data_IF_622337081325
#
_entry.id   IF_622337081325
#
_cell.length_a   1.000
_cell.length_b   1.000
_cell.length_c   1.000
_cell.angle_alpha   90.00
_cell.angle_beta   90.00
_cell.angle_gamma   90.00
#
_symmetry.space_group_name_H-M   'P 1'
#
loop_
_entity.id
_entity.type
_entity.pdbx_description
1 polymer ?
#
# COMPACT_ATOMS: atom_id res chain seq x y z
N UNK A 1 31.49 26.99 23.88
CA UNK A 1 30.88 28.16 22.34
C UNK A 1 30.98 27.22 21.31
N UNK A 2 29.95 26.56 20.32
CA UNK A 2 30.36 25.82 19.41
C UNK A 2 28.53 26.47 19.04
N UNK A 3 28.31 26.71 17.95
CA UNK A 3 26.99 27.53 16.98
C UNK A 3 25.76 26.19 17.03
N UNK A 4 24.89 26.60 17.44
CA UNK A 4 23.41 26.39 17.10
C UNK A 4 23.18 27.13 16.29
N UNK A 5 23.29 26.32 14.68
CA UNK A 5 23.07 26.80 13.84
C UNK A 5 21.67 26.52 13.26
N UNK A 6 20.76 27.53 13.68
CA UNK A 6 19.44 27.65 12.93
C UNK A 6 18.56 26.63 11.80
N UNK A 7 18.06 25.91 12.12
CA UNK A 7 16.96 25.09 10.99
C UNK A 7 16.10 25.68 11.00
N UNK A 8 16.07 26.89 9.74
CA UNK A 8 14.80 27.62 9.77
C UNK A 8 13.99 26.75 9.35
N UNK A 9 12.80 26.95 10.01
CA UNK A 9 11.17 26.21 10.25
C UNK A 9 10.62 26.51 8.89
N UNK A 10 10.95 25.16 8.21
CA UNK A 10 10.17 24.58 7.14
C UNK A 10 8.82 25.13 7.30
N UNK A 11 8.06 26.04 6.07
CA UNK A 11 6.78 26.08 6.24
C UNK A 11 5.96 24.96 6.60
N UNK A 12 4.89 25.28 7.78
CA UNK A 12 4.05 23.92 7.76
C UNK A 12 3.33 23.40 7.08
N UNK A 13 3.70 22.33 6.39
CA UNK A 13 3.39 21.39 4.81
C UNK A 13 2.04 21.75 5.45
N UNK A 14 0.69 22.43 4.60
CA UNK A 14 -0.66 22.00 4.79
C UNK A 14 -0.94 20.48 4.53
N UNK A 15 -1.44 20.47 5.37
CA UNK A 15 -2.05 18.38 6.42
C UNK A 15 -2.25 18.23 4.75
N UNK A 16 -1.69 16.93 4.60
CA UNK A 16 -2.16 16.06 3.20
C UNK A 16 -3.15 15.13 2.89
N UNK A 17 -3.86 15.30 2.32
CA UNK A 17 -5.36 14.65 2.63
C UNK A 17 -5.15 13.29 1.95
N UNK A 18 -5.79 12.81 2.11
CA UNK A 18 -5.88 10.85 1.78
C UNK A 18 -6.85 10.98 0.64
N UNK A 19 -6.98 10.53 -0.42
CA UNK A 19 -7.63 10.93 -1.56
C UNK A 19 -8.11 8.79 -2.20
N UNK A 20 -8.83 8.94 -2.22
CA UNK A 20 -9.73 7.58 -2.60
C UNK A 20 -10.25 7.43 -3.97
N UNK A 21 -9.69 6.99 -5.12
CA UNK A 21 -10.54 6.98 -6.10
C UNK A 21 -11.41 5.75 -6.47
N UNK A 22 -12.56 5.40 -6.22
CA UNK A 22 -13.18 4.47 -7.00
C UNK A 22 -13.38 4.18 -8.39
N UNK A 23 -13.74 2.84 -8.91
CA UNK A 23 -13.70 2.89 -10.22
C UNK A 23 -15.50 3.72 -10.48
N UNK A 24 -15.62 4.72 -11.67
CA UNK A 24 -16.82 5.10 -12.32
C UNK A 24 -17.52 3.94 -12.86
N UNK A 25 -18.74 3.72 -12.37
CA UNK A 25 -19.98 3.19 -12.91
C UNK A 25 -20.13 3.06 -14.35
N UNK A 26 -19.99 2.23 -15.45
CA UNK A 26 -20.75 2.70 -16.85
C UNK A 26 -22.07 2.31 -16.90
N UNK A 27 -23.05 3.45 -17.31
CA UNK A 27 -24.61 3.15 -16.73
C UNK A 27 -24.97 3.13 -18.35
N UNK A 28 -25.86 2.26 -18.72
CA UNK A 28 -26.80 2.27 -20.00
C UNK A 28 -25.58 1.41 -21.10
N UNK A 29 -24.50 1.56 -20.28
CA UNK A 29 -23.50 1.26 -22.02
C UNK A 29 -23.28 -0.22 -22.03
N UNK A 30 -22.94 -0.24 -23.07
CA UNK A 30 -22.30 -2.13 -24.06
C UNK A 30 -21.25 -2.66 -23.01
N UNK A 31 -21.40 -3.96 -23.19
CA UNK A 31 -19.47 -4.85 -22.57
C UNK A 31 -18.78 -3.86 -23.24
N UNK A 32 -18.46 -3.70 -24.43
CA UNK A 32 -17.22 -3.07 -25.00
C UNK A 32 -17.09 -1.68 -24.25
N UNK A 33 -18.13 -0.87 -23.56
CA UNK A 33 -17.66 0.52 -23.66
C UNK A 33 -17.71 0.33 -21.86
N UNK A 34 -17.52 -0.55 -21.18
CA UNK A 34 -17.54 -0.75 -20.00
C UNK A 34 -16.37 -0.53 -19.21
N UNK A 35 -15.12 -0.45 -20.17
CA UNK A 35 -13.98 0.21 -19.58
C UNK A 35 -13.81 1.78 -19.57
N UNK A 36 -14.85 2.42 -19.76
CA UNK A 36 -14.78 4.29 -19.92
C UNK A 36 -15.01 4.27 -18.39
N UNK A 37 -16.09 3.42 -17.38
CA UNK A 37 -15.65 4.33 -15.82
C UNK A 37 -14.14 4.22 -15.64
N UNK A 38 -13.74 2.84 -16.00
CA UNK A 38 -12.31 2.78 -15.91
C UNK A 38 -11.12 4.11 -16.30
N UNK A 39 -11.28 4.00 -17.25
CA UNK A 39 -10.73 5.30 -18.14
C UNK A 39 -10.41 6.49 -17.25
N UNK A 40 -11.99 7.02 -16.49
CA UNK A 40 -11.75 8.05 -15.69
C UNK A 40 -11.14 7.96 -14.30
N UNK A 41 -11.23 7.17 -13.23
CA UNK A 41 -10.48 6.34 -12.55
C UNK A 41 -9.16 6.66 -12.54
N UNK A 42 -8.51 6.00 -13.78
CA UNK A 42 -7.19 5.80 -13.90
C UNK A 42 -6.50 7.25 -14.51
N UNK A 43 -7.30 8.16 -15.41
CA UNK A 43 -6.80 9.31 -15.67
C UNK A 43 -6.56 10.18 -14.03
N UNK A 44 -7.62 9.95 -13.02
CA UNK A 44 -7.57 11.26 -12.14
C UNK A 44 -6.35 10.07 -11.29
N UNK A 45 -6.32 9.20 -11.00
CA UNK A 45 -5.36 8.32 -10.37
C UNK A 45 -3.73 9.14 -10.90
N UNK A 46 -3.40 8.61 -12.10
CA UNK A 46 -1.93 9.05 -12.75
C UNK A 46 -2.15 10.33 -12.82
N UNK A 47 -3.06 11.57 -12.38
CA UNK A 47 -2.95 12.69 -11.90
C UNK A 47 -2.59 13.26 -10.88
N UNK A 48 -3.36 12.64 -9.80
CA UNK A 48 -3.67 13.51 -8.29
C UNK A 48 -2.38 12.81 -7.67
N UNK A 49 -1.91 11.78 -7.74
CA UNK A 49 -0.65 11.26 -7.36
C UNK A 49 0.45 12.54 -7.41
N UNK A 50 0.82 13.29 -8.30
CA UNK A 50 1.44 14.27 -8.52
C UNK A 50 1.35 15.40 -7.31
N UNK A 51 0.66 15.67 -6.55
CA UNK A 51 0.32 16.71 -5.89
C UNK A 51 0.86 16.14 -4.35
N UNK A 52 1.71 17.19 -4.19
CA UNK A 52 2.43 16.84 -2.75
C UNK A 52 1.29 16.97 -1.38
N UNK A 53 0.21 17.40 -1.53
CA UNK A 53 -1.00 17.81 -0.51
C UNK A 53 -1.79 16.61 -0.38
N UNK A 54 -1.77 15.64 -1.96
CA UNK A 54 -2.71 14.26 -1.61
C UNK A 54 -1.84 13.30 -1.76
N UNK A 55 -2.40 12.20 -0.36
CA UNK A 55 -2.10 10.68 -0.14
C UNK A 55 -2.93 9.97 -1.07
N UNK A 56 -2.78 9.42 -1.97
CA UNK A 56 -3.20 8.67 -2.80
C UNK A 56 -4.02 7.30 -2.10
N UNK A 57 -4.79 6.29 -1.55
CA UNK A 57 -4.85 5.14 -0.93
C UNK A 57 -4.92 4.14 -2.36
N UNK A 58 -3.86 2.98 -1.79
CA UNK A 58 -3.45 1.92 -2.94
C UNK A 58 -4.82 1.53 -3.14
N UNK A 59 -5.09 1.74 -4.79
CA UNK A 59 -5.69 0.63 -5.33
C UNK A 59 -6.03 -1.26 -4.79
N UNK A 60 -4.91 -1.98 -4.61
CA UNK A 60 -5.26 -3.07 -3.69
C UNK A 60 -5.76 -3.14 -2.27
N UNK A 61 -5.78 -1.95 -1.98
CA UNK A 61 -6.66 -2.17 -0.15
C UNK A 61 -8.31 -2.04 -0.62
N UNK A 62 -8.67 -1.60 -1.83
CA UNK A 62 -10.00 -1.78 -2.44
C UNK A 62 -10.33 -3.13 -2.45
N UNK A 63 -9.30 -4.51 -2.83
CA UNK A 63 -9.67 -5.77 -2.88
C UNK A 63 -10.08 -6.51 -1.76
N UNK A 64 -9.75 -5.89 -0.58
CA UNK A 64 -9.76 -6.47 0.61
C UNK A 64 -10.98 -6.18 1.11
N UNK A 65 -11.95 -5.05 0.34
CA UNK A 65 -13.29 -4.74 0.74
C UNK A 65 -14.38 -5.70 -0.10
N UNK A 66 -15.67 -5.59 0.19
CA UNK A 66 -16.76 -5.90 -0.65
C UNK A 66 -17.07 -5.58 -1.88
N UNK A 67 -16.56 -6.29 -3.05
CA UNK A 67 -16.52 -5.46 -4.60
C UNK A 67 -18.43 -5.57 -4.63
N UNK A 68 -18.79 -4.53 -4.31
CA UNK A 68 -20.22 -4.00 -5.04
C UNK A 68 -19.98 -4.06 -6.77
N UNK A 69 -21.43 -4.40 -7.51
CA UNK A 69 -22.07 -4.05 -8.85
C UNK A 69 -21.88 -2.82 -9.19
N UNK A 70 -22.22 -1.96 -8.58
CA UNK A 70 -21.56 -0.66 -8.56
C UNK A 70 -21.54 0.09 -7.29
N UNK A 71 -20.28 1.18 -7.34
CA UNK A 71 -19.66 1.76 -6.48
C UNK A 71 -20.84 3.46 -6.43
N UNK A 72 -22.44 2.50 -5.45
CA UNK A 72 -23.04 3.85 -4.71
C UNK A 72 -22.29 4.83 -4.03
N UNK A 73 -23.54 5.72 -3.41
CA UNK A 73 -22.78 6.51 -2.11
C UNK A 73 -22.50 5.09 -0.42
N UNK A 74 -23.33 4.69 -0.34
CA UNK A 74 -23.20 3.71 0.23
C UNK A 74 -22.07 2.81 0.88
N UNK A 75 -21.86 1.92 -0.33
CA UNK A 75 -20.20 1.93 -0.86
C UNK A 75 -19.15 2.39 -0.77
N UNK A 76 -19.46 3.39 -1.17
CA UNK A 76 -18.01 4.62 -1.32
C UNK A 76 -18.12 5.01 0.28
N UNK A 77 -19.25 5.23 1.04
CA UNK A 77 -18.95 5.70 2.40
C UNK A 77 -18.48 4.82 3.31
N UNK A 78 -19.12 3.28 3.05
CA UNK A 78 -18.40 2.04 3.83
C UNK A 78 -16.67 1.92 3.50
N UNK A 79 -16.28 2.55 2.03
CA UNK A 79 -14.83 2.13 1.99
C UNK A 79 -14.12 3.60 2.13
N UNK A 80 -14.55 4.38 2.04
CA UNK A 80 -13.95 6.12 2.95
C UNK A 80 -13.90 5.74 4.41
N UNK A 81 -14.77 5.20 5.36
CA UNK A 81 -14.27 4.84 6.42
C UNK A 81 -13.81 3.88 6.85
N UNK A 82 -13.48 2.74 6.40
CA UNK A 82 -12.68 1.65 6.29
C UNK A 82 -11.40 1.84 5.99
N UNK A 83 -11.03 2.56 5.15
CA UNK A 83 -9.68 2.80 4.33
C UNK A 83 -9.04 4.08 4.73
N UNK A 84 -9.83 4.83 5.55
CA UNK A 84 -9.84 6.01 6.26
C UNK A 84 -9.61 7.51 5.46
N UNK A 85 -9.95 7.68 4.05
CA UNK A 85 -10.27 8.59 3.23
C UNK A 85 -10.92 9.76 3.96
N UNK A 86 -9.99 10.55 3.75
CA UNK A 86 -10.65 12.18 3.85
C UNK A 86 -11.61 12.70 2.67
N UNK A 87 -11.34 12.21 1.52
CA UNK A 87 -11.34 12.50 0.29
C UNK A 87 -12.24 10.90 -0.81
N UNK A 88 -13.39 10.79 -1.18
CA UNK A 88 -13.58 9.71 -1.99
C UNK A 88 -14.29 10.11 -3.35
N UNK A 89 -13.36 10.14 -4.70
CA UNK A 89 -14.12 10.55 -5.84
C UNK A 89 -14.55 9.43 -6.41
N UNK A 90 -15.90 9.02 -7.03
CA UNK A 90 -16.63 8.20 -7.79
C UNK A 90 -17.23 8.75 -8.59
N UNK A 91 -18.29 8.12 -9.31
CA UNK A 91 -19.53 8.78 -10.10
C UNK A 91 -19.70 7.42 -11.41
N UNK A 92 -20.58 7.75 -12.13
CA UNK A 92 -21.07 7.28 -13.62
C UNK A 92 -20.56 7.73 -14.59
N UNK A 93 -20.96 6.86 -15.94
CA UNK A 93 -20.48 7.11 -17.27
C UNK A 93 -21.49 6.89 -17.89
N UNK A 94 -22.48 7.72 -18.75
CA UNK A 94 -23.43 7.42 -19.26
C UNK A 94 -23.64 8.22 -20.84
N UNK A 95 -24.54 7.72 -21.19
CA UNK A 95 -24.86 8.25 -22.46
C UNK A 95 -26.37 9.16 -22.14
N UNK A 96 -25.90 10.49 -22.53
CA UNK A 96 -26.78 11.42 -22.54
C UNK A 96 -27.52 12.26 -23.86
N UNK A 97 -28.36 12.47 -24.58
CA UNK A 97 -29.07 12.67 -25.88
C UNK A 97 -28.26 12.26 -27.07
N UNK A 98 -27.01 10.97 -26.50
CA UNK A 98 -26.62 10.65 -27.91
C UNK A 98 -24.63 10.76 -27.33
N UNK A 99 -24.84 11.91 -27.25
CA UNK A 99 -22.90 11.77 -26.14
C UNK A 99 -22.93 11.09 -24.94
N UNK A 100 -21.49 11.02 -24.51
CA UNK A 100 -21.00 10.72 -23.57
C UNK A 100 -21.06 11.64 -21.92
N UNK A 101 -21.30 11.49 -20.93
CA UNK A 101 -21.79 11.74 -20.25
C UNK A 101 -21.06 11.59 -18.71
N UNK A 102 -19.99 11.86 -17.83
CA UNK A 102 -18.87 11.72 -17.13
C UNK A 102 -19.88 12.48 -15.73
N UNK A 103 -20.37 11.74 -14.68
CA UNK A 103 -21.34 12.02 -13.14
C UNK A 103 -20.20 11.83 -12.19
N UNK A 104 -19.80 12.95 -12.01
CA UNK A 104 -18.77 12.69 -10.95
C UNK A 104 -19.80 13.31 -9.62
N UNK A 105 -19.02 12.27 -8.79
CA UNK A 105 -19.58 11.74 -7.35
C UNK A 105 -18.11 12.38 -6.23
N UNK A 106 -18.76 13.18 -5.67
CA UNK A 106 -17.49 13.37 -4.31
C UNK A 106 -17.82 13.80 -2.76
N UNK A 107 -17.53 12.77 -1.77
CA UNK A 107 -17.41 12.69 -0.47
C UNK A 107 -16.37 13.35 0.11
N UNK A 108 -16.66 14.27 1.28
CA UNK A 108 -15.62 14.53 1.82
C UNK A 108 -15.63 14.09 3.64
N UNK A 109 -15.11 13.55 4.17
CA UNK A 109 -15.17 12.96 4.94
C UNK A 109 -14.68 13.87 6.44
N UNK A 110 -15.29 14.72 7.31
CA UNK A 110 -14.92 15.82 8.53
C UNK A 110 -15.37 15.13 9.56
N UNK A 111 -14.43 14.63 10.49
CA UNK A 111 -14.81 13.96 11.88
C UNK A 111 -15.65 13.32 11.98
N UNK A 112 -16.94 13.62 12.30
CA UNK A 112 -18.39 12.16 11.85
C UNK A 112 -19.31 12.54 11.08
N UNK A 113 -19.15 13.33 9.94
CA UNK A 113 -20.11 13.85 9.01
C UNK A 113 -19.08 13.41 7.64
N UNK A 114 -20.08 12.83 6.56
CA UNK A 114 -19.83 12.88 5.30
C UNK A 114 -20.40 14.18 4.96
N UNK A 115 -19.92 15.27 4.29
CA UNK A 115 -20.33 15.90 2.98
C UNK A 115 -20.23 16.00 1.47
N UNK A 116 -21.42 15.94 1.30
CA UNK A 116 -21.79 16.04 -0.38
C UNK A 116 -20.95 17.10 -1.03
N UNK A 117 -19.89 16.76 -2.25
CA UNK A 117 -19.60 17.86 -2.70
C UNK A 117 -20.32 17.98 -4.18
N UNK A 118 -20.94 19.22 -4.63
CA UNK A 118 -21.18 19.06 -5.82
C UNK A 118 -20.47 19.12 -6.83
N UNK A 119 -20.26 18.10 -7.79
CA UNK A 119 -19.67 18.17 -8.93
C UNK A 119 -20.33 18.62 -10.13
N UNK A 120 -20.31 19.45 -11.47
CA UNK A 120 -21.09 18.96 -12.43
C UNK A 120 -20.77 18.05 -13.43
N UNK A 121 -21.90 18.03 -13.82
CA UNK A 121 -22.01 16.74 -14.90
C UNK A 121 -20.82 17.47 -16.12
N UNK A 122 -20.18 16.08 -16.66
CA UNK A 122 -19.24 16.60 -17.87
C UNK A 122 -19.54 16.12 -19.05
N UNK A 123 -20.17 16.74 -20.07
CA UNK A 123 -20.38 16.40 -21.25
C UNK A 123 -19.24 16.21 -22.15
N UNK A 124 -18.91 15.10 -22.84
CA UNK A 124 -18.08 14.18 -23.51
C UNK A 124 -18.69 13.93 -24.95
N UNK A 125 -18.57 15.16 -26.13
CA UNK A 125 -18.60 14.59 -27.38
C UNK A 125 -18.16 14.02 -28.01
N UNK A 126 -18.54 13.13 -29.41
CA UNK A 126 -17.94 11.79 -29.61
C UNK A 126 -16.51 11.85 -29.81
N UNK A 127 -15.62 11.37 -29.76
CA UNK A 127 -13.68 11.45 -30.05
C UNK A 127 -13.60 12.04 -28.97
N UNK A 128 -14.06 13.23 -28.43
CA UNK A 128 -13.66 13.99 -27.37
C UNK A 128 -12.85 13.23 -25.90
N UNK A 129 -13.18 11.98 -25.56
CA UNK A 129 -13.15 11.54 -24.07
C UNK A 129 -11.59 12.00 -23.66
N UNK A 130 -10.41 12.01 -24.53
CA UNK A 130 -9.02 11.80 -24.06
C UNK A 130 -8.90 13.39 -23.55
N UNK A 131 -10.13 14.15 -24.12
CA UNK A 131 -9.45 15.89 -24.04
C UNK A 131 -10.27 16.19 -22.76
N UNK A 132 -11.41 15.28 -22.34
CA UNK A 132 -12.06 15.85 -20.98
C UNK A 132 -11.03 15.25 -20.23
N UNK A 133 -10.71 14.11 -20.11
CA UNK A 133 -9.99 13.83 -18.88
C UNK A 133 -8.67 13.83 -18.74
N UNK A 134 -7.76 14.91 -19.84
CA UNK A 134 -6.97 16.22 -19.23
C UNK A 134 -7.30 17.41 -18.55
N UNK A 135 -8.93 17.34 -18.17
CA UNK A 135 -8.97 18.66 -17.35
C UNK A 135 -10.04 18.47 -16.22
N UNK A 136 -10.08 16.80 -16.20
CA UNK A 136 -10.83 16.40 -14.46
C UNK A 136 -10.15 16.64 -13.70
N UNK A 137 -8.58 16.21 -13.45
CA UNK A 137 -7.76 16.41 -12.76
C UNK A 137 -7.88 17.59 -11.27
N UNK A 138 -7.38 18.60 -12.49
CA UNK A 138 -7.33 20.44 -12.23
C UNK A 138 -8.50 20.85 -11.41
N UNK A 139 -9.66 20.58 -12.19
CA UNK A 139 -10.93 20.67 -11.84
C UNK A 139 -11.28 19.81 -10.36
N UNK A 140 -11.05 19.04 -10.21
CA UNK A 140 -11.37 17.99 -9.17
C UNK A 140 -10.51 18.70 -7.62
N UNK A 141 -9.14 18.54 -8.06
CA UNK A 141 -8.23 19.33 -7.11
C UNK A 141 -8.64 21.01 -6.96
N UNK A 142 -8.95 21.41 -7.48
CA UNK A 142 -10.03 22.71 -6.59
C UNK A 142 -11.13 22.65 -5.93
N UNK A 143 -11.88 21.77 -6.86
CA UNK A 143 -13.09 21.32 -5.94
C UNK A 143 -12.73 20.75 -4.34
N UNK A 144 -11.45 20.57 -4.39
CA UNK A 144 -10.98 19.49 -2.85
C UNK A 144 -10.31 21.19 -2.85
N UNK A 145 -10.52 22.31 -2.45
CA UNK A 145 -9.72 23.43 -1.89
C UNK A 145 -8.42 23.07 -2.24
N UNK A 146 -7.58 21.96 -2.93
CA UNK A 146 -5.82 22.22 -3.22
C UNK A 146 -5.90 23.11 -4.30
N UNK A 147 -4.61 23.80 -2.86
CA UNK A 147 -4.26 24.82 -3.81
C UNK A 147 -3.34 24.72 -5.14
N UNK A 148 -3.39 24.66 -6.23
CA UNK A 148 -2.56 24.34 -7.56
C UNK A 148 -2.00 25.30 -8.34
N UNK A 149 -0.52 25.28 -7.88
CA UNK A 149 0.01 26.24 -8.85
C UNK A 149 0.46 26.15 -10.21
N UNK A 150 0.53 26.62 -10.83
CA UNK A 150 0.62 26.79 -12.52
C UNK A 150 1.75 25.58 -13.26
N UNK A 151 2.53 25.66 -12.39
CA UNK A 151 3.32 24.65 -12.66
C UNK A 151 2.78 22.74 -11.72
N UNK A 152 1.81 22.79 -11.45
CA UNK A 152 1.52 21.87 -10.45
C UNK A 152 0.17 21.47 -11.55
N UNK A 153 -0.82 21.99 -12.63
CA UNK A 153 -1.94 22.05 -12.96
C UNK A 153 -1.46 21.87 -14.34
N UNK A 154 0.01 21.71 -14.76
CA UNK A 154 0.60 21.82 -15.90
C UNK A 154 1.04 20.35 -15.73
N UNK A 155 1.70 19.72 -14.65
CA UNK A 155 1.93 18.16 -14.54
C UNK A 155 1.10 17.79 -14.32
N UNK A 156 -0.32 17.95 -13.76
CA UNK A 156 -1.74 17.06 -13.47
C UNK A 156 -2.31 16.61 -15.48
N UNK A 157 -1.82 17.88 -15.81
CA UNK A 157 -2.72 17.77 -17.23
C UNK A 157 -1.67 16.86 -17.45
N UNK A 158 -0.28 16.80 -17.84
CA UNK A 158 0.83 16.15 -18.76
C UNK A 158 0.42 14.48 -17.99
N UNK A 159 0.07 14.16 -16.95
CA UNK A 159 -0.15 12.98 -16.18
C UNK A 159 -1.29 12.34 -16.75
N UNK A 160 -2.56 13.06 -16.81
CA UNK A 160 -3.90 12.67 -17.37
C UNK A 160 -3.93 12.15 -18.60
N UNK A 161 -3.46 12.21 -19.39
CA UNK A 161 -2.82 11.58 -20.84
C UNK A 161 -1.72 10.92 -21.20
N UNK A 162 -1.22 10.01 -21.02
CA UNK A 162 -0.02 9.87 -20.92
C UNK A 162 0.44 9.50 -22.55
N UNK A 163 -1.18 9.00 -23.18
CA UNK A 163 -0.87 8.95 -24.30
C UNK A 163 -1.79 9.77 -25.30
N UNK A 164 -1.75 10.21 -27.00
CA UNK A 164 -2.64 10.68 -27.75
C UNK A 164 -3.49 9.85 -28.52
N UNK A 165 -3.08 8.56 -28.69
CA UNK A 165 -4.10 7.70 -28.84
C UNK A 165 -5.27 7.44 -28.42
N UNK A 166 -6.54 7.37 -28.38
CA UNK A 166 -7.77 6.79 -28.05
C UNK A 166 -7.71 5.45 -27.88
N UNK A 167 -7.10 4.50 -29.03
CA UNK A 167 -6.99 3.00 -28.71
C UNK A 167 -5.87 2.55 -28.03
N UNK A 168 -4.81 3.37 -28.30
CA UNK A 168 -3.52 3.18 -26.51
C UNK A 168 -4.29 2.85 -25.82
N UNK A 169 -4.87 4.46 -24.69
CA UNK A 169 -5.46 4.43 -24.06
C UNK A 169 -6.26 3.54 -23.59
N UNK A 170 -7.67 2.94 -24.86
CA UNK A 170 -8.18 2.08 -24.48
C UNK A 170 -7.92 0.44 -23.98
N UNK A 171 -6.75 0.33 -24.55
CA UNK A 171 -6.08 -0.90 -24.74
C UNK A 171 -5.49 -0.89 -23.31
N UNK A 172 -4.80 0.09 -22.77
CA UNK A 172 -4.34 0.32 -21.23
C UNK A 172 -5.22 0.20 -20.32
N UNK A 173 -6.12 0.85 -20.26
CA UNK A 173 -7.66 1.04 -19.52
C UNK A 173 -8.05 -0.68 -18.88
N UNK A 174 -7.95 -1.53 -20.32
CA UNK A 174 -8.63 -2.99 -20.53
C UNK A 174 -7.40 -3.15 -19.64
N UNK A 175 -6.09 -3.56 -20.17
CA UNK A 175 -4.91 -3.88 -19.41
C UNK A 175 -5.17 -3.91 -17.96
N UNK A 176 -5.45 -2.71 -17.40
CA UNK A 176 -5.46 -2.85 -15.35
C UNK A 176 -6.82 -3.57 -15.35
N UNK A 177 -7.65 -3.59 -16.19
CA UNK A 177 -8.98 -4.29 -15.21
C UNK A 177 -8.66 -5.61 -15.42
N UNK A 178 -8.13 -6.08 -16.60
CA UNK A 178 -7.45 -7.62 -16.33
C UNK A 178 -6.54 -7.97 -15.64
N UNK A 179 -5.84 -7.20 -15.18
CA UNK A 179 -4.63 -7.11 -14.06
C UNK A 179 -5.20 -7.32 -12.98
N UNK A 180 -6.23 -6.45 -12.63
CA UNK A 180 -7.50 -6.16 -11.25
C UNK A 180 -7.35 -7.22 -10.74
N UNK A 181 -7.94 -8.46 -11.73
CA UNK A 181 -8.08 -10.14 -11.45
C UNK A 181 -7.28 -10.69 -10.52
N UNK A 182 -6.09 -10.30 -10.52
CA UNK A 182 -4.93 -10.81 -9.99
C UNK A 182 -4.82 -12.14 -10.26
N UNK A 183 -5.13 -13.10 -11.24
CA UNK A 183 -5.11 -14.59 -11.95
C UNK A 183 -3.77 -14.47 -12.83
N UNK A 184 -3.25 -15.65 -12.94
CA UNK A 184 -2.78 -15.86 -14.51
C UNK A 184 -3.16 -15.49 -15.03
N UNK A 185 -4.53 -15.77 -15.55
CA UNK A 185 -5.00 -15.50 -16.95
C UNK A 185 -5.38 -14.04 -17.10
N UNK A 186 -5.60 -13.60 -16.13
CA UNK A 186 -6.23 -11.83 -15.92
C UNK A 186 -4.46 -11.27 -16.42
N UNK A 187 -3.52 -11.30 -15.72
CA UNK A 187 -1.70 -11.05 -16.16
C UNK A 187 -1.63 -11.73 -17.37
N UNK A 188 -1.66 -12.72 -17.99
CA UNK A 188 -1.50 -12.93 -19.17
C UNK A 188 -2.33 -12.08 -20.44
N UNK A 189 -3.43 -11.86 -20.08
CA UNK A 189 -4.63 -11.20 -21.23
C UNK A 189 -4.13 -9.09 -21.07
N UNK A 190 -3.53 -9.15 -19.80
CA UNK A 190 -2.75 -7.68 -19.52
C UNK A 190 -1.56 -7.46 -20.23
N UNK A 191 -0.72 -8.46 -20.45
CA UNK A 191 0.80 -8.59 -21.04
C UNK A 191 -0.02 -8.20 -22.71
N UNK A 192 -0.92 -8.57 -23.31
CA UNK A 192 -0.85 -8.78 -24.69
C UNK A 192 -1.93 -7.42 -24.92
N UNK A 193 -2.54 -6.69 -23.62
CA UNK A 193 -3.56 -5.17 -24.10
C UNK A 193 -2.64 -4.64 -24.00
N UNK A 194 -1.46 -4.32 -22.88
CA UNK A 194 -0.44 -3.63 -22.80
C UNK A 194 0.51 -3.62 -24.21
N UNK A 195 1.11 -4.59 -24.94
CA UNK A 195 1.79 -4.97 -25.96
C UNK A 195 1.21 -4.29 -26.94
N UNK A 196 -0.40 -4.05 -27.32
CA UNK A 196 -1.18 -3.77 -28.44
C UNK A 196 -0.69 -2.62 -27.86
N UNK A 197 -0.98 -1.80 -26.71
CA UNK A 197 -1.67 0.07 -26.35
C UNK A 197 0.43 0.76 -26.88
N UNK A 198 1.66 -0.54 -26.62
CA UNK A 198 2.78 -0.02 -26.91
C UNK A 198 2.94 0.09 -28.85
N UNK A 199 2.42 -1.02 -29.04
CA UNK A 199 2.41 -1.01 -30.95
C UNK A 199 1.72 0.15 -31.28
N UNK A 200 0.67 0.23 -30.70
CA UNK A 200 0.00 1.82 -31.52
C UNK A 200 0.50 2.73 -30.62
N UNK A 201 1.57 3.10 -30.08
CA UNK A 201 1.77 4.37 -29.21
C UNK A 201 3.03 3.75 -29.09
N UNK A 202 4.12 3.63 -29.13
CA UNK A 202 5.48 3.39 -28.72
C UNK A 202 6.24 4.05 -27.72
N UNK A 203 5.51 5.36 -27.62
CA UNK A 203 5.85 6.34 -26.40
C UNK A 203 5.04 6.54 -25.42
N UNK A 204 4.70 5.37 -25.45
CA UNK A 204 3.22 5.46 -24.02
C UNK A 204 4.29 4.99 -22.69
N UNK A 205 4.66 5.57 -22.16
CA UNK A 205 5.32 5.55 -21.01
C UNK A 205 5.20 4.75 -19.96
N UNK A 206 3.96 4.76 -19.68
CA UNK A 206 3.03 4.41 -18.25
C UNK A 206 2.33 3.05 -18.73
N UNK A 207 2.43 2.54 -19.99
CA UNK A 207 1.59 1.51 -20.58
C UNK A 207 3.52 0.30 -20.50
N UNK A 208 4.22 1.25 -20.68
CA UNK A 208 5.45 0.15 -20.72
C UNK A 208 5.99 0.01 -19.41
N UNK A 209 5.67 0.86 -18.37
CA UNK A 209 5.99 0.20 -17.07
C UNK A 209 5.20 -0.58 -16.52
N UNK A 210 3.52 -0.21 -17.01
CA UNK A 210 2.57 -1.17 -16.36
C UNK A 210 3.02 -2.34 -16.96
N UNK A 211 3.47 -2.52 -17.90
CA UNK A 211 4.00 -4.30 -18.87
C UNK A 211 4.96 -4.91 -17.35
N UNK A 212 6.03 -3.92 -17.16
CA UNK A 212 7.25 -4.40 -16.06
C UNK A 212 6.12 -4.51 -14.65
N UNK A 213 4.91 -4.06 -14.19
CA UNK A 213 4.18 -4.23 -13.35
C UNK A 213 3.35 -5.75 -13.43
N UNK A 214 2.81 -5.57 -14.17
CA UNK A 214 2.52 -7.12 -14.71
C UNK A 214 3.43 -8.32 -14.70
N UNK A 215 4.41 -8.43 -15.55
CA UNK A 215 5.61 -9.13 -15.80
C UNK A 215 6.28 -9.67 -14.15
N UNK A 216 6.42 -8.73 -13.24
CA UNK A 216 6.76 -8.71 -12.15
C UNK A 216 5.69 -9.75 -11.17
N UNK A 217 4.26 -9.27 -11.34
CA UNK A 217 3.04 -10.51 -10.73
C UNK A 217 3.39 -11.88 -11.30
N UNK A 218 3.55 -12.07 -12.88
CA UNK A 218 3.76 -13.38 -13.38
C UNK A 218 5.41 -13.61 -12.94
N UNK A 219 5.47 -13.31 -11.80
CA UNK A 219 7.33 -13.88 -11.70
C UNK A 219 8.64 -13.29 -12.18
N UNK A 220 8.02 -13.06 -13.51
CA UNK A 220 8.80 -12.71 -14.58
C UNK A 220 9.98 -11.57 -14.74
N UNK A 221 11.02 -11.61 -13.54
CA UNK A 221 11.71 -10.34 -12.94
C UNK A 221 12.97 -10.38 -14.11
N UNK A 222 13.03 -11.26 -15.50
CA UNK A 222 13.58 -10.59 -16.11
C UNK A 222 13.27 -9.70 -17.32
N UNK A 223 12.04 -9.49 -17.88
CA UNK A 223 11.15 -8.87 -18.35
C UNK A 223 10.52 -7.94 -17.93
N UNK A 224 10.45 -7.59 -16.39
CA UNK A 224 9.81 -6.67 -15.75
C UNK A 224 10.99 -5.69 -15.54
N UNK A 225 12.25 -6.00 -15.49
CA UNK A 225 13.23 -5.59 -15.24
C UNK A 225 13.97 -4.64 -16.84
N UNK A 226 13.42 -5.48 -17.43
CA UNK A 226 13.97 -4.64 -19.05
C UNK A 226 12.23 -3.69 -19.12
N UNK A 227 11.39 -4.06 -19.21
CA UNK A 227 10.28 -2.58 -18.82
C UNK A 227 10.53 -1.48 -18.24
N UNK A 228 11.05 -1.79 -16.95
CA UNK A 228 11.31 -0.81 -16.28
C UNK A 228 12.21 0.14 -16.61
N UNK A 229 13.23 -0.62 -17.13
CA UNK A 229 14.72 0.39 -17.58
C UNK A 229 14.47 0.96 -18.90
N UNK A 230 13.47 0.32 -19.74
CA UNK A 230 13.22 1.42 -21.18
C UNK A 230 12.32 2.15 -20.89
N UNK A 231 11.21 2.09 -19.46
CA UNK A 231 10.40 3.35 -19.13
C UNK A 231 11.48 4.51 -18.60
N UNK A 232 12.21 4.47 -17.57
CA UNK A 232 13.09 5.23 -17.72
C UNK A 232 13.92 6.16 -18.34
N UNK A 233 14.39 5.22 -19.52
CA UNK A 233 15.21 5.74 -20.80
C UNK A 233 14.60 6.61 -21.99
N UNK A 234 13.01 5.96 -21.97
CA UNK A 234 11.95 7.21 -22.89
C UNK A 234 11.52 8.23 -21.82
N UNK A 235 11.40 8.06 -20.66
CA UNK A 235 11.01 9.51 -19.92
C UNK A 235 12.07 9.21 -18.37
N UNK A 236 13.17 9.71 -18.36
CA UNK A 236 14.10 10.14 -17.35
C UNK A 236 13.27 10.84 -15.72
N UNK A 237 12.35 11.60 -15.95
CA UNK A 237 11.22 12.07 -15.25
C UNK A 237 9.93 11.84 -14.66
N UNK A 238 10.15 10.10 -14.64
CA UNK A 238 8.51 9.57 -14.66
C UNK A 238 9.37 8.81 -13.37
N UNK A 239 8.85 8.88 -12.13
CA UNK A 239 9.47 8.18 -10.63
C UNK A 239 9.21 6.51 -10.75
N UNK A 240 7.87 6.29 -10.76
CA UNK A 240 7.75 4.98 -11.11
C UNK A 240 8.76 3.60 -11.01
N UNK A 241 9.39 3.93 -12.11
CA UNK A 241 9.68 2.82 -12.59
C UNK A 241 11.44 2.49 -11.97
N UNK A 242 11.80 3.46 -11.89
CA UNK A 242 12.74 3.80 -10.28
C UNK A 242 13.01 3.14 -9.03
N UNK A 243 11.21 3.36 -8.50
CA UNK A 243 10.94 3.05 -7.52
C UNK A 243 10.67 1.24 -7.78
N UNK A 244 10.22 0.69 -8.72
CA UNK A 244 10.32 -0.19 -8.94
C UNK A 244 11.69 -1.53 -9.54
N UNK A 245 12.10 -0.36 -9.76
CA UNK A 245 13.74 -1.18 -9.95
C UNK A 245 14.83 -1.42 -9.08
N UNK A 246 13.84 -0.31 -7.79
CA UNK A 246 14.54 -0.10 -6.67
C UNK A 246 14.14 -1.86 -5.81
N UNK A 247 12.68 -2.63 -6.07
CA UNK A 247 12.35 -3.01 -5.46
C UNK A 247 12.71 -4.65 -5.85
N UNK A 248 12.96 -4.48 -7.32
CA UNK A 248 13.62 -5.83 -7.71
C UNK A 248 15.50 -5.44 -6.89
N UNK A 249 16.29 -4.57 -7.56
CA UNK A 249 17.20 -4.64 -6.28
C UNK A 249 17.88 -5.05 -5.20
N UNK A 250 16.35 -4.18 -4.49
CA UNK A 250 16.23 -5.17 -2.72
C UNK A 250 15.67 -6.64 -2.65
N UNK A 251 15.05 -7.02 -3.59
CA UNK A 251 14.79 -8.78 -3.38
C UNK A 251 15.67 -9.19 -4.28
N UNK A 252 16.76 -9.05 -4.83
CA UNK A 252 17.52 -9.73 -5.73
C UNK A 252 18.28 -10.72 -4.64
N UNK A 253 18.59 -12.21 -5.07
CA UNK A 253 19.12 -13.62 -4.51
C UNK A 253 20.72 -12.74 -3.59
N UNK A 254 21.43 -11.91 -4.81
CA UNK A 254 22.63 -10.90 -4.90
C UNK A 254 22.41 -10.42 -3.93
N UNK A 255 21.75 -9.82 -3.29
CA UNK A 255 21.41 -8.83 -2.52
C UNK A 255 22.27 -7.40 -2.89
N UNK A 256 21.59 -6.55 -3.63
CA UNK A 256 22.03 -5.51 -4.31
C UNK A 256 21.59 -4.03 -3.97
N UNK A 257 21.85 -4.01 -2.90
CA UNK A 257 21.15 -3.18 -2.11
C UNK A 257 21.75 -1.52 -1.95
N UNK A 258 23.00 -1.38 -2.65
CA UNK A 258 23.25 0.04 -3.70
C UNK A 258 22.76 0.31 -4.28
N UNK A 259 22.29 -0.78 -5.00
CA UNK A 259 21.36 -0.35 -6.51
C UNK A 259 20.14 0.01 -6.15
N UNK A 260 19.34 -0.33 -5.28
CA UNK A 260 18.51 -0.41 -4.76
C UNK A 260 18.22 1.05 -4.08
N UNK A 261 19.00 0.96 -3.03
CA UNK A 261 19.30 2.60 -2.38
C UNK A 261 19.66 3.92 -3.81
N UNK A 262 20.22 3.70 -4.74
CA UNK A 262 20.84 4.60 -5.94
C UNK A 262 19.49 4.85 -6.61
N UNK A 263 18.68 3.50 -7.00
CA UNK A 263 17.05 3.47 -7.21
C UNK A 263 15.93 4.69 -6.76
N UNK A 264 15.99 4.01 -5.68
CA UNK A 264 14.85 4.99 -4.55
C UNK A 264 15.15 6.08 -4.57
N UNK A 265 16.85 6.20 -4.46
CA UNK A 265 17.04 8.35 -4.43
C UNK A 265 16.84 8.68 -5.29
N UNK A 266 16.84 8.05 -6.83
CA UNK A 266 16.68 8.78 -7.94
C UNK A 266 14.88 9.25 -8.14
N UNK A 267 13.90 8.08 -7.62
CA UNK A 267 12.72 8.27 -7.50
C UNK A 267 12.26 9.33 -6.47
N UNK A 268 12.87 9.75 -5.06
CA UNK A 268 13.05 10.47 -4.56
C UNK A 268 13.16 11.73 -5.28
N UNK A 269 14.09 11.72 -5.55
CA UNK A 269 15.04 13.34 -6.65
C UNK A 269 13.93 13.81 -7.37
N UNK A 270 13.07 12.75 -8.06
CA UNK A 270 12.07 13.51 -9.27
C UNK A 270 10.86 13.92 -7.97
N UNK A 271 10.57 13.13 -7.12
CA UNK A 271 9.33 13.11 -6.90
C UNK A 271 9.95 13.45 -4.76
N UNK A 272 10.03 14.54 -4.40
CA UNK A 272 10.63 14.56 -2.92
C UNK A 272 9.46 13.58 -1.85
N UNK A 273 8.25 14.00 -2.20
CA UNK A 273 7.23 13.29 -1.30
C UNK A 273 6.37 11.79 -1.50
N UNK A 274 7.57 11.22 -2.88
CA UNK A 274 6.94 9.88 -3.01
C UNK A 274 6.66 8.80 -2.02
N UNK A 275 6.11 8.81 -0.49
CA UNK A 275 6.24 7.96 0.36
C UNK A 275 6.65 6.86 0.15
N UNK A 276 6.39 5.77 -0.81
CA UNK A 276 6.63 4.37 -1.11
C UNK A 276 8.43 4.36 -1.48
N UNK A 277 8.87 5.23 -1.79
CA UNK A 277 10.53 5.11 -2.34
C UNK A 277 11.06 5.44 -1.26
N UNK A 278 10.56 6.21 -0.06
CA UNK A 278 11.15 6.68 1.43
C UNK A 278 11.43 5.23 2.15
N UNK A 279 10.09 4.54 1.93
CA UNK A 279 10.09 2.94 2.87
C UNK A 279 10.87 2.41 1.98
N UNK A 280 11.29 2.02 0.34
CA UNK A 280 11.69 1.13 -0.10
C UNK A 280 13.40 1.49 0.28
N UNK A 281 13.37 2.74 0.44
CA UNK A 281 15.21 3.71 1.31
C UNK A 281 15.25 2.84 2.25
N UNK A 282 14.34 2.79 3.16
CA UNK A 282 14.51 2.74 4.57
C UNK A 282 14.92 1.26 4.72
N UNK A 283 14.27 0.20 4.07
CA UNK A 283 14.02 -0.99 3.67
C UNK A 283 15.51 -1.31 3.34
N UNK A 284 16.13 -0.55 2.27
CA UNK A 284 17.71 -0.84 1.94
C UNK A 284 18.49 -0.67 2.84
N UNK A 285 17.91 0.57 3.70
CA UNK A 285 19.39 0.85 4.59
C UNK A 285 19.74 -0.05 5.64
N UNK A 286 18.18 -0.46 6.18
CA UNK A 286 18.36 -1.41 7.07
C UNK A 286 18.54 -2.79 6.73
N UNK A 287 18.24 -3.12 5.45
CA UNK A 287 19.23 -4.52 5.01
C UNK A 287 20.54 -4.34 5.12
N UNK A 288 21.08 -3.24 5.23
CA UNK A 288 22.34 -2.39 5.05
C UNK A 288 23.18 -2.25 6.61
N UNK A 289 22.24 -2.13 7.41
CA UNK A 289 22.45 -2.28 8.64
C UNK A 289 22.96 -0.92 9.24
N UNK A 290 22.69 0.53 8.10
CA UNK A 290 22.15 1.71 8.32
C UNK A 290 21.22 2.12 8.89
N UNK A 291 20.78 1.51 10.35
CA UNK A 291 20.08 1.63 11.32
C UNK A 291 19.38 3.39 11.12
N UNK A 292 20.35 4.47 11.62
CA UNK A 292 20.18 5.72 11.50
C UNK A 292 19.28 6.04 10.53
N UNK A 293 20.20 5.82 9.09
CA UNK A 293 19.30 5.95 7.56
C UNK A 293 18.36 5.45 7.48
N UNK A 294 17.62 4.00 7.85
CA UNK A 294 16.48 3.86 7.56
C UNK A 294 15.76 4.50 8.62
N UNK A 295 15.91 4.58 9.86
CA UNK A 295 14.80 5.37 10.52
C UNK A 295 14.38 6.66 9.97
N UNK A 296 15.55 7.58 9.38
CA UNK A 296 15.03 8.52 8.78
C UNK A 296 14.52 8.40 7.37
N UNK A 297 14.41 7.44 6.96
CA UNK A 297 13.82 7.00 5.39
C UNK A 297 12.55 7.24 5.68
N UNK A 298 12.34 6.52 6.92
CA UNK A 298 10.88 5.67 7.59
C UNK A 298 10.66 6.94 8.13
N UNK A 299 10.70 8.01 8.92
CA UNK A 299 9.98 8.85 9.20
C UNK A 299 9.65 10.07 8.15
N UNK A 300 10.32 10.01 7.19
CA UNK A 300 9.80 11.27 5.82
C UNK A 300 8.90 10.20 4.71
N UNK A 301 8.84 9.10 4.77
CA UNK A 301 7.60 7.96 4.41
C UNK A 301 6.36 8.54 5.18
N UNK A 302 6.44 8.37 6.57
CA UNK A 302 5.33 8.62 7.43
C UNK A 302 4.79 10.38 6.98
N UNK A 303 5.86 11.26 7.17
CA UNK A 303 5.96 13.13 6.79
C UNK A 303 4.66 12.79 5.67
N UNK A 304 5.20 11.89 4.69
CA UNK A 304 4.34 12.03 3.48
C UNK A 304 2.88 10.88 3.29
N UNK A 305 2.79 9.90 4.09
CA UNK A 305 2.14 9.34 4.26
C UNK A 305 1.75 8.61 5.32
N UNK A 306 1.18 9.22 6.40
CA UNK A 306 1.05 9.09 7.78
C UNK A 306 0.23 7.43 8.09
N UNK A 307 -0.71 6.81 7.08
CA UNK A 307 -1.39 5.79 7.27
C UNK A 307 -1.00 4.35 6.68
N UNK A 308 0.85 4.40 6.92
CA UNK A 308 1.55 3.08 6.56
C UNK A 308 1.34 2.16 7.80
N UNK A 309 1.08 1.16 7.85
CA UNK A 309 1.41 0.52 9.23
C UNK A 309 2.08 -0.51 8.97
N UNK A 310 2.70 -0.86 7.72
CA UNK A 310 4.18 -1.41 7.54
C UNK A 310 5.53 -0.54 8.22
N UNK A 311 5.40 0.54 7.70
CA UNK A 311 6.76 1.30 8.39
C UNK A 311 6.29 1.89 10.01
N UNK A 312 5.22 1.84 10.65
CA UNK A 312 5.48 1.60 11.74
C UNK A 312 5.66 0.33 12.33
N UNK A 313 5.50 -0.86 11.75
CA UNK A 313 6.01 -2.02 12.48
C UNK A 313 7.23 -1.79 12.35
N UNK A 314 7.89 -1.53 11.35
CA UNK A 314 9.32 -1.62 11.02
C UNK A 314 10.39 -0.49 12.06
N UNK A 315 9.95 0.84 12.39
CA UNK A 315 10.25 1.39 12.98
C UNK A 315 10.07 0.84 14.28
N UNK A 316 8.90 0.20 15.16
CA UNK A 316 8.90 -0.64 16.25
C UNK A 316 9.82 -1.58 16.41
N UNK A 317 10.27 -2.53 15.29
CA UNK A 317 11.50 -3.49 15.16
C UNK A 317 12.53 -2.66 15.43
N UNK A 318 12.91 -1.82 14.80
CA UNK A 318 14.53 -1.05 14.84
C UNK A 318 14.35 -0.60 15.98
N UNK A 319 13.67 0.24 16.74
CA UNK A 319 13.32 0.70 18.19
C UNK A 319 13.95 -0.19 19.06
N UNK A 320 13.25 -1.50 18.71
CA UNK A 320 13.64 -1.94 19.86
C UNK A 320 14.97 -3.37 20.21
N UNK A 321 14.82 -3.50 18.45
CA UNK A 321 16.14 -4.31 18.15
C UNK A 321 17.58 -4.00 18.70
N UNK A 322 17.25 -2.81 17.35
CA UNK A 322 18.87 -2.35 17.37
C UNK A 322 18.83 -0.85 18.02
N UNK A 323 17.96 -0.13 19.04
CA UNK A 323 18.11 0.98 19.83
C UNK A 323 17.61 0.63 20.95
N UNK A 324 17.24 -0.61 22.09
CA UNK A 324 16.78 -0.73 22.98
C UNK A 324 15.89 0.36 23.57
N UNK A 325 15.15 0.99 22.11
CA UNK A 325 13.65 2.01 22.60
C UNK A 325 12.75 1.95 22.80
N UNK A 326 12.29 1.06 24.29
CA UNK A 326 10.93 0.12 24.51
C UNK A 326 10.09 1.12 24.02
N UNK A 327 9.79 2.27 24.43
CA UNK A 327 8.39 2.77 24.89
C UNK A 327 8.28 3.47 23.44
N UNK A 328 9.22 4.10 22.67
CA UNK A 328 8.80 4.58 21.14
C UNK A 328 8.77 3.15 20.62
N UNK A 329 8.80 2.30 20.51
CA UNK A 329 8.64 0.49 20.16
C UNK A 329 7.35 0.41 20.44
N UNK A 330 7.20 0.40 21.43
CA UNK A 330 5.09 0.17 21.98
C UNK A 330 4.74 1.22 21.12
N UNK A 331 4.87 2.23 21.72
CA UNK A 331 4.44 3.06 20.71
C UNK A 331 4.06 3.00 19.29
N UNK A 332 4.92 2.62 18.15
CA UNK A 332 4.71 2.44 16.82
C UNK A 332 4.06 1.15 16.36
N UNK A 333 4.25 -0.38 17.24
CA UNK A 333 3.90 -1.20 17.09
C UNK A 333 2.11 -0.96 17.17
N UNK A 334 1.40 -0.16 18.65
CA UNK A 334 0.73 0.59 18.99
C UNK A 334 -0.03 1.67 17.55
N UNK A 335 0.49 2.16 17.14
CA UNK A 335 0.09 3.03 15.91
C UNK A 335 -0.41 1.68 14.95
N UNK A 336 0.81 0.96 14.31
CA UNK A 336 0.42 0.19 13.52
C UNK A 336 -1.41 -0.66 13.56
N UNK A 337 -1.07 -1.52 15.04
CA UNK A 337 -2.66 -1.75 15.39
C UNK A 337 -3.71 -0.78 14.95
N UNK A 338 -3.53 0.59 15.46
CA UNK A 338 -4.57 1.31 15.89
C UNK A 338 -5.08 1.24 13.77
N UNK A 339 -3.90 1.85 13.00
CA UNK A 339 -4.35 1.91 11.25
C UNK A 339 -4.56 0.41 11.02
N UNK A 340 -4.35 -0.82 11.08
CA UNK A 340 -5.15 -1.62 10.71
C UNK A 340 -5.12 -2.96 12.25
N UNK A 341 -5.67 -3.26 12.58
CA UNK A 341 -5.83 -4.00 13.41
C UNK A 341 -5.99 -5.25 13.70
N UNK A 342 -6.28 -5.49 12.09
CA UNK A 342 -5.75 -7.14 11.70
C UNK A 342 -4.45 -7.14 11.18
N UNK A 343 -3.29 -6.62 11.94
CA UNK A 343 -1.75 -6.75 11.16
C UNK A 343 -1.63 -7.74 12.34
N UNK A 344 -0.95 -8.79 12.30
CA UNK A 344 -0.36 -9.67 12.81
C UNK A 344 0.69 -9.65 13.05
N UNK A 345 1.88 -9.42 12.07
CA UNK A 345 3.30 -8.96 12.76
C UNK A 345 3.20 -7.63 13.55
N UNK A 346 2.40 -6.79 13.58
CA UNK A 346 1.96 -5.48 14.98
C UNK A 346 1.96 -6.07 16.40
N UNK A 347 0.70 -6.69 16.54
CA UNK A 347 0.79 -7.35 17.50
C UNK A 347 1.80 -8.62 18.38
N UNK A 348 2.21 -9.21 17.47
CA UNK A 348 3.28 -10.33 17.54
C UNK A 348 4.88 -9.11 18.11
N UNK A 349 4.78 -8.29 17.41
CA UNK A 349 6.30 -7.81 17.87
C UNK A 349 5.87 -6.77 19.01
N UNK A 350 5.07 -6.65 19.42
CA UNK A 350 4.41 -5.67 20.56
C UNK A 350 4.02 -6.79 21.78
N UNK A 351 3.73 -8.02 21.35
CA UNK A 351 3.59 -8.69 22.94
C UNK A 351 5.50 -8.79 23.12
N UNK A 352 6.25 -9.50 22.10
CA UNK A 352 7.28 -9.38 22.09
C UNK A 352 8.02 -8.90 23.10
N UNK A 353 7.87 -7.44 22.75
CA UNK A 353 8.23 -6.32 23.60
C UNK A 353 8.01 -6.13 25.08
N UNK A 354 6.82 -6.35 25.27
CA UNK A 354 5.87 -6.83 26.60
C UNK A 354 6.59 -7.71 27.55
N UNK A 355 6.79 -8.93 26.51
CA UNK A 355 7.11 -10.36 27.35
C UNK A 355 8.57 -10.16 27.71
N UNK A 356 9.65 -9.22 27.09
CA UNK A 356 11.06 -8.94 27.63
C UNK A 356 11.01 -8.04 28.86
N UNK A 357 9.96 -7.58 29.06
CA UNK A 357 9.69 -6.18 30.24
C UNK A 357 8.67 -6.56 31.09
N UNK A 358 8.80 -8.58 30.93
CA UNK A 358 8.38 -8.99 32.44
C UNK A 358 6.44 -8.44 32.62
N UNK A 359 5.90 -7.83 31.98
CA UNK A 359 4.72 -7.27 31.45
C UNK A 359 4.33 -8.59 30.95
N UNK A 360 3.65 -9.82 30.87
CA UNK A 360 3.06 -11.00 30.91
C UNK A 360 1.70 -11.14 30.82
N UNK A 361 1.00 -10.03 31.56
CA UNK A 361 -0.46 -9.84 31.13
C UNK A 361 -0.64 -9.12 29.86
N UNK A 362 -0.23 -8.00 29.50
CA UNK A 362 -0.37 -7.70 27.90
C UNK A 362 0.15 -8.34 27.15
N UNK A 363 1.04 -8.46 27.25
CA UNK A 363 1.92 -9.79 26.01
C UNK A 363 0.88 -10.84 25.69
N UNK A 364 0.54 -12.00 26.97
CA UNK A 364 -0.98 -12.78 26.64
C UNK A 364 -2.20 -12.02 26.21
N UNK A 365 -2.48 -10.83 26.16
CA UNK A 365 -3.39 -10.23 25.48
C UNK A 365 -3.41 -10.15 24.19
N UNK A 366 -1.82 -9.83 23.67
CA UNK A 366 -1.83 -9.35 22.30
C UNK A 366 -1.70 -10.94 21.26
N UNK A 367 -0.85 -12.08 22.19
CA UNK A 367 -0.58 -13.16 21.19
C UNK A 367 -2.18 -13.89 21.45
N UNK A 368 -2.72 -13.26 22.20
CA UNK A 368 -4.32 -14.26 22.72
C UNK A 368 -5.21 -13.80 21.36
N UNK A 369 -5.04 -12.29 20.48
CA UNK A 369 -5.60 -11.82 19.88
C UNK A 369 -5.37 -12.39 17.99
N UNK A 370 -4.11 -12.42 18.74
CA UNK A 370 -3.70 -13.03 17.39
C UNK A 370 -3.69 -14.65 17.09
N UNK A 371 -4.24 -15.52 18.56
CA UNK A 371 -4.86 -16.62 17.62
C UNK A 371 -6.35 -16.71 17.68
N UNK A 372 -7.00 -15.88 18.40
CA UNK A 372 -8.23 -14.89 17.63
C UNK A 372 -8.65 -15.19 16.31
N UNK A 373 -7.54 -14.56 15.86
CA UNK A 373 -7.74 -14.36 14.21
C UNK A 373 -6.96 -15.05 13.36
N UNK A 374 -6.35 -16.12 13.50
CA UNK A 374 -5.59 -17.85 13.38
C UNK A 374 -5.54 -18.73 14.68
N UNK A 375 -6.37 -19.33 14.62
CA UNK A 375 -6.39 -20.35 15.93
C UNK A 375 -5.45 -21.37 15.36
N UNK A 376 -4.59 -21.21 13.95
CA UNK A 376 -3.52 -22.04 13.46
C UNK A 376 -2.27 -21.60 13.77
N UNK A 377 -1.96 -20.14 14.07
CA UNK A 377 -1.02 -19.72 14.21
C UNK A 377 0.37 -19.93 14.82
N UNK A 378 1.52 -21.02 14.51
CA UNK A 378 1.91 -21.76 15.38
C UNK A 378 3.05 -20.73 15.97
N UNK A 379 3.80 -19.88 15.07
CA UNK A 379 4.89 -18.66 16.12
C UNK A 379 4.01 -18.03 17.50
N UNK A 380 2.40 -17.48 17.25
CA UNK A 380 1.77 -17.01 18.44
C UNK A 380 1.43 -17.95 19.79
N UNK A 381 0.94 -19.38 19.17
CA UNK A 381 0.93 -20.51 20.37
C UNK A 381 2.32 -20.87 20.87
N UNK A 382 3.42 -20.75 19.91
CA UNK A 382 4.61 -21.15 20.89
C UNK A 382 4.99 -20.04 21.89
N UNK A 383 4.65 -18.81 21.64
CA UNK A 383 5.16 -17.70 22.35
C UNK A 383 4.19 -16.94 23.53
N UNK A 384 3.41 -17.81 23.52
CA UNK A 384 2.10 -17.44 24.42
C UNK A 384 1.67 -18.45 25.07
N UNK A 385 2.59 -19.91 24.97
CA UNK A 385 3.04 -20.63 25.82
C UNK A 385 3.95 -20.52 26.31
N UNK A 386 5.14 -19.96 26.40
CA UNK A 386 6.13 -19.49 26.86
C UNK A 386 6.31 -18.00 27.90
N UNK A 387 4.96 -17.61 28.09
CA UNK A 387 4.35 -16.74 28.54
C UNK A 387 3.91 -17.15 29.54
N UNK A 388 2.64 -18.38 29.37
CA UNK A 388 2.03 -18.57 30.51
C UNK A 388 2.83 -19.71 31.49
N UNK A 389 4.33 -19.96 30.68
CA UNK A 389 4.87 -20.53 31.91
C UNK A 389 5.47 -19.89 32.92
N UNK A 390 5.57 -18.77 32.94
CA UNK A 390 5.83 -17.77 33.81
C UNK A 390 4.51 -17.21 35.20
N UNK A 391 2.93 -17.62 34.64
CA UNK A 391 1.71 -17.43 34.90
C UNK A 391 1.22 -18.20 35.70
N UNK A 392 0.29 -19.02 34.72
CA UNK A 392 -0.13 -20.46 35.11
C UNK A 392 0.04 -21.27 33.90
N UNK A 393 1.38 -22.63 34.53
CA UNK A 393 1.71 -24.00 34.08
C UNK A 393 0.76 -25.01 33.44
N UNK A 394 -0.30 -24.55 33.56
CA UNK A 394 -1.70 -25.82 33.24
C UNK A 394 -1.89 -24.70 32.04
N UNK A 395 -2.18 -23.26 32.04
CA UNK A 395 -2.67 -23.01 30.51
C UNK A 395 -1.49 -23.65 29.45
N UNK A 396 0.21 -22.72 30.37
CA UNK A 396 1.15 -23.16 29.27
C UNK A 396 1.13 -25.24 28.81
N UNK A 397 0.35 -25.72 29.27
CA UNK A 397 0.57 -27.10 29.13
C UNK A 397 -0.11 -27.59 28.08
N UNK A 398 -1.30 -26.88 28.11
CA UNK A 398 -2.80 -26.87 27.06
C UNK A 398 -2.19 -25.65 25.92
N UNK A 399 -1.48 -25.07 25.88
CA UNK A 399 -1.00 -24.34 24.77
C UNK A 399 0.03 -25.34 23.69
N UNK A 400 1.12 -26.02 25.01
CA UNK A 400 1.75 -26.43 24.26
C UNK A 400 1.38 -28.01 23.65
N UNK A 401 0.88 -28.34 23.93
CA UNK A 401 0.07 -29.81 23.71
C UNK A 401 -0.86 -29.25 22.05
N UNK A 402 -1.40 -28.13 22.13
CA UNK A 402 -2.08 -27.93 20.53
C UNK A 402 -1.11 -27.56 20.13
N UNK A 403 0.06 -26.57 20.43
CA UNK A 403 1.27 -26.35 19.34
C UNK A 403 1.86 -27.34 18.75
N UNK A 404 1.94 -28.46 19.55
CA UNK A 404 2.47 -29.88 19.33
C UNK A 404 2.10 -30.49 18.44
N UNK A 405 0.36 -30.50 18.30
CA UNK A 405 -0.71 -31.20 17.42
C UNK A 405 -0.23 -30.34 15.96
N UNK A 406 -0.10 -29.10 16.25
CA UNK A 406 -0.46 -28.50 14.89
C UNK A 406 1.00 -28.53 14.42
N UNK A 407 2.19 -28.43 14.49
CA UNK A 407 3.37 -28.12 13.88
C UNK A 407 3.83 -29.51 14.00
N UNK A 408 3.35 -30.53 14.61
CA UNK A 408 4.49 -31.42 14.50
C UNK A 408 3.90 -32.46 13.02
N UNK A 409 3.67 -32.14 12.32
CA UNK A 409 3.25 -32.43 10.90
C UNK A 409 3.94 -31.92 9.96
N UNK A 410 4.77 -30.60 10.36
CA UNK A 410 5.08 -29.59 9.54
C UNK A 410 6.99 -29.85 9.56
N UNK A 411 7.79 -30.06 8.65
CA UNK A 411 8.83 -30.31 8.39
C UNK A 411 9.77 -29.03 9.17
N UNK A 412 9.44 -28.05 8.49
CA UNK A 412 10.11 -26.80 8.70
C UNK A 412 9.63 -26.85 10.58
N UNK A 413 9.15 -26.99 11.24
CA UNK A 413 8.72 -26.82 12.94
C UNK A 413 9.23 -28.29 13.51
N UNK A 414 10.14 -29.13 12.93
CA UNK A 414 10.68 -30.13 13.54
C UNK A 414 11.72 -29.89 14.91
N UNK A 415 12.44 -29.24 14.80
CA UNK A 415 13.24 -28.89 15.74
C UNK A 415 12.76 -27.96 16.90
N UNK A 416 11.91 -26.83 16.51
CA UNK A 416 10.79 -26.29 17.34
C UNK A 416 9.68 -26.95 18.50
N UNK A 417 9.13 -27.90 17.54
CA UNK A 417 8.21 -29.00 18.11
C UNK A 417 9.05 -30.15 19.20
N UNK A 418 10.71 -30.42 19.08
CA UNK A 418 11.41 -31.10 20.10
C UNK A 418 11.63 -30.27 20.73
N UNK A 419 12.07 -28.84 21.44
CA UNK A 419 12.08 -27.83 22.00
C UNK A 419 10.47 -27.80 23.04
N UNK A 420 9.46 -28.21 22.08
CA UNK A 420 7.90 -27.91 23.07
C UNK A 420 7.71 -28.83 23.77
N UNK A 421 8.43 -30.44 23.28
CA UNK A 421 7.85 -31.38 24.28
C UNK A 421 8.79 -31.41 25.48
N UNK A 422 10.25 -30.83 25.72
CA UNK A 422 11.39 -30.80 26.63
C UNK A 422 10.56 -29.71 27.82
N UNK A 423 10.14 -28.73 27.13
CA UNK A 423 8.72 -27.54 28.04
C UNK A 423 7.90 -28.15 28.65
N UNK A 424 6.88 -28.89 27.83
CA UNK A 424 5.76 -29.93 28.31
C UNK A 424 6.20 -31.10 29.21
N UNK A 425 7.23 -31.82 29.47
CA UNK A 425 7.62 -32.63 30.14
C UNK A 425 8.10 -32.18 31.20
N UNK A 426 8.63 -30.98 31.47
CA UNK A 426 9.34 -30.25 32.47
C UNK A 426 8.35 -29.78 33.27
N UNK A 427 6.93 -29.06 32.49
CA UNK A 427 6.09 -28.66 33.38
C UNK A 427 5.10 -30.13 33.85
N UNK A 428 4.68 -31.06 33.34
CA UNK A 428 3.83 -31.64 33.85
C UNK A 428 4.91 -32.56 35.06
N UNK A 429 5.85 -32.93 34.96
CA UNK A 429 6.58 -33.42 35.90
C UNK A 429 7.25 -32.16 36.84
N UNK A 430 7.08 -30.83 37.15
CA UNK A 430 6.62 -30.00 38.34
C UNK A 430 5.22 -30.24 39.13
N UNK A 431 4.22 -30.06 38.07
CA UNK A 431 2.88 -30.16 38.94
C UNK A 431 2.56 -31.81 39.40
N UNK A 432 3.65 -33.14 38.88
CA UNK A 432 3.18 -33.93 39.54
C UNK A 432 4.13 -34.31 40.95
N UNK A 433 5.49 -33.37 40.92
CA UNK A 433 5.90 -33.08 42.63
C UNK A 433 5.52 -32.08 43.23
N UNK A 434 4.10 -31.15 42.95
CA UNK A 434 3.88 -30.21 43.84
C UNK A 434 2.43 -30.99 44.29
N UNK A 435 1.89 -31.95 44.38
CA UNK A 435 0.55 -32.30 44.24
C UNK A 435 0.92 -33.59 45.00
#
# INVERSE_FOLDING_TARGET
MAAMLLAGAAPALAKSRTVLILPFFAVDLGREEQWLGESVAQSLSLALVTLPTLVQIDRQRLRQLPQPEAWDEQAALLAARTLRADVTLYGEVRRVSGDLSIQPRLIEMRAERAERVALEAQPVAEGMLLDRLRVLPAAYARALKVSVTDAEAARLQRASAPTASPRAWEAYVRAQLAAARATQEGNEAAVELLARALETDAQFVVAQYSLGLVHQALGNRWKAAAQFRASTQQDPTFPEPFKSLGDLFLTAPRRLFDQAVEAYAKAIELRPFFAEAHVGLGDARAAKADVDGAVSAYVKALQHNPLNPRVHVSLGRIYYAEKGLYYESVTAYRKAIELDPGYVDARMGLAEVYEDKGLYQEAITEYRKVVEQDARHTGALYNLALVYEQVDAREAITLWERYIQLAGSQPTEKDWVDVARLHLKKLKGQLEKGN
#
